data_IF_892404588786
#
_entry.id   IF_892404588786
#
_cell.length_a   1.000
_cell.length_b   1.000
_cell.length_c   1.000
_cell.angle_alpha   90.00
_cell.angle_beta   90.00
_cell.angle_gamma   90.00
#
_symmetry.space_group_name_H-M   'P 1'
#
loop_
_entity.id
_entity.type
_entity.pdbx_description
1 polymer ?
#
# COMPACT_ATOMS: atom_id res chain seq x y z
N UNK A 1 16.92 9.32 -12.12
CA UNK A 1 15.37 9.96 -11.58
C UNK A 1 15.66 11.38 -11.38
N UNK A 2 15.14 12.27 -12.20
CA UNK A 2 15.24 14.18 -11.60
C UNK A 2 14.51 13.86 -10.51
N UNK A 3 15.26 14.43 -9.10
CA UNK A 3 14.91 14.72 -8.16
C UNK A 3 13.59 15.96 -8.54
N UNK A 4 12.58 16.08 -7.91
CA UNK A 4 11.76 17.40 -8.28
C UNK A 4 12.51 18.01 -7.37
N UNK A 5 12.88 19.31 -8.10
CA UNK A 5 13.58 20.24 -7.59
C UNK A 5 12.99 20.99 -6.92
N UNK A 6 13.41 20.48 -5.20
CA UNK A 6 13.08 20.99 -3.76
C UNK A 6 13.30 22.20 -4.38
N UNK A 7 13.12 23.67 -4.49
CA UNK A 7 13.85 24.61 -4.00
C UNK A 7 15.05 24.95 -3.13
N UNK A 8 15.61 25.72 -3.80
CA UNK A 8 17.16 25.71 -2.74
C UNK A 8 17.41 25.14 -1.26
N UNK A 9 16.34 25.54 -0.72
CA UNK A 9 16.28 25.73 0.33
C UNK A 9 15.60 24.12 1.11
N UNK A 10 14.91 23.97 0.45
CA UNK A 10 13.99 22.33 1.14
C UNK A 10 14.39 20.60 0.59
N UNK A 11 14.66 19.88 1.15
CA UNK A 11 14.59 18.30 0.28
C UNK A 11 13.92 17.36 0.72
N UNK A 12 13.44 16.22 0.02
CA UNK A 12 12.50 15.22 0.49
C UNK A 12 13.39 13.77 0.81
N UNK A 13 13.15 13.66 1.74
CA UNK A 13 13.81 12.58 2.78
C UNK A 13 13.02 11.60 3.17
N UNK A 14 12.98 10.46 2.84
CA UNK A 14 12.68 9.06 3.60
C UNK A 14 13.07 8.85 4.55
N UNK A 15 12.16 8.78 6.19
CA UNK A 15 12.67 8.41 7.41
C UNK A 15 12.10 7.09 8.12
N UNK A 16 12.58 6.76 8.67
CA UNK A 16 11.98 6.20 9.77
C UNK A 16 10.63 6.64 10.51
N UNK A 17 9.71 5.90 10.53
CA UNK A 17 8.28 6.61 11.71
C UNK A 17 8.99 6.60 12.74
N UNK A 18 9.67 5.38 13.43
CA UNK A 18 10.05 6.34 14.89
C UNK A 18 11.35 7.79 14.86
N UNK A 19 12.18 8.05 13.98
CA UNK A 19 12.85 8.79 14.20
C UNK A 19 11.60 10.31 13.69
N UNK A 20 10.87 10.16 12.91
CA UNK A 20 9.75 11.24 12.80
C UNK A 20 8.94 11.38 14.16
N UNK A 21 8.71 10.39 14.70
CA UNK A 21 7.83 10.16 16.14
C UNK A 21 8.84 10.91 17.67
N UNK A 22 9.88 10.67 17.14
CA UNK A 22 11.01 10.76 18.42
C UNK A 22 11.18 12.91 18.72
N UNK A 23 10.65 13.47 17.36
CA UNK A 23 10.48 14.75 17.11
C UNK A 23 9.39 15.02 18.57
N UNK A 24 9.11 16.22 19.50
CA UNK A 24 8.27 16.55 19.85
C UNK A 24 6.98 17.28 18.88
N UNK A 25 5.57 17.22 19.56
CA UNK A 25 4.56 17.69 18.63
C UNK A 25 4.83 18.83 17.83
N UNK A 26 5.47 19.47 18.38
CA UNK A 26 5.32 21.44 18.04
C UNK A 26 6.49 21.51 16.97
N UNK A 27 7.41 20.53 16.92
CA UNK A 27 8.32 20.79 16.10
C UNK A 27 8.79 19.43 14.91
N UNK A 28 7.56 18.41 14.93
CA UNK A 28 7.67 17.52 14.36
C UNK A 28 6.73 17.92 13.07
N UNK A 29 7.49 17.85 11.78
CA UNK A 29 7.38 17.84 10.55
C UNK A 29 5.95 17.26 10.26
N UNK A 30 4.63 17.78 9.82
CA UNK A 30 3.54 17.33 9.55
C UNK A 30 3.52 16.41 8.27
N UNK A 31 3.13 15.61 8.81
CA UNK A 31 2.93 14.08 7.78
C UNK A 31 1.31 14.62 7.10
N UNK A 32 1.29 14.97 5.72
CA UNK A 32 -0.12 15.45 5.09
C UNK A 32 0.05 14.46 3.78
N UNK A 33 -1.47 14.52 2.82
CA UNK A 33 -1.60 14.46 1.49
C UNK A 33 -1.18 15.33 1.00
N UNK A 34 -0.11 15.14 -0.20
CA UNK A 34 0.14 15.84 -1.43
C UNK A 34 -1.48 16.29 -1.93
N UNK A 35 -1.59 17.58 -1.97
CA UNK A 35 -2.72 18.03 -2.71
C UNK A 35 -1.87 18.59 -4.13
N UNK A 36 -1.81 17.98 -4.78
CA UNK A 36 -1.48 17.73 -6.17
C UNK A 36 -2.32 17.54 -7.46
N UNK A 37 -2.68 17.23 -8.77
CA UNK A 37 -3.28 17.18 -9.61
C UNK A 37 -3.21 15.72 -9.43
N UNK A 38 -3.03 14.69 -9.08
CA UNK A 38 -2.98 13.44 -8.62
C UNK A 38 -4.10 13.23 -7.53
N UNK A 39 -4.40 13.90 -6.27
CA UNK A 39 -5.00 14.02 -5.16
C UNK A 39 -6.10 14.32 -5.82
N UNK A 40 -6.58 15.59 -6.36
CA UNK A 40 -7.60 16.24 -6.62
C UNK A 40 -8.09 15.29 -7.80
N UNK A 41 -7.36 14.65 -8.84
CA UNK A 41 -7.82 14.12 -9.48
C UNK A 41 -9.18 12.84 -9.07
N UNK A 42 -7.95 12.20 -7.53
CA UNK A 42 -8.75 11.10 -6.92
C UNK A 42 -9.87 11.45 -6.21
N UNK A 43 -10.12 12.57 -6.03
CA UNK A 43 -11.67 13.06 -5.40
C UNK A 43 -11.97 13.36 -5.98
N UNK A 44 -12.17 14.04 -7.06
CA UNK A 44 -13.12 14.66 -8.12
C UNK A 44 -13.73 13.43 -8.64
N UNK A 45 -12.91 12.52 -9.16
CA UNK A 45 -12.83 10.83 -10.06
C UNK A 45 -13.99 10.46 -9.07
N UNK A 46 -13.57 9.89 -7.82
CA UNK A 46 -14.38 9.32 -7.08
C UNK A 46 -15.40 10.07 -6.44
N UNK A 47 -15.66 11.39 -6.11
CA UNK A 47 -17.01 12.20 -5.93
C UNK A 47 -17.78 11.88 -7.07
N UNK A 48 -17.59 11.91 -8.30
CA UNK A 48 -18.66 11.63 -9.27
C UNK A 48 -18.76 10.00 -9.61
N UNK A 49 -18.05 9.04 -9.48
CA UNK A 49 -18.59 7.86 -9.43
C UNK A 49 -19.01 7.70 -8.33
N UNK A 50 -18.44 7.77 -7.19
CA UNK A 50 -19.49 7.74 -5.77
C UNK A 50 -20.95 8.10 -6.13
N UNK A 51 -21.76 9.33 -6.88
CA UNK A 51 -22.41 10.20 -7.37
C UNK A 51 -23.41 8.74 -8.12
N UNK A 52 -23.10 8.45 -8.95
CA UNK A 52 -23.51 7.09 -9.65
C UNK A 52 -23.76 5.96 -9.08
N UNK A 53 -22.74 5.53 -8.44
CA UNK A 53 -22.83 4.17 -7.45
C UNK A 53 -24.32 4.21 -6.72
N UNK A 54 -24.39 5.47 -6.24
CA UNK A 54 -25.54 6.08 -4.88
C UNK A 54 -26.78 5.87 -6.13
N UNK A 55 -26.70 6.44 -6.98
CA UNK A 55 -27.87 6.53 -7.96
C UNK A 55 -28.01 4.67 -7.96
N UNK A 56 -26.99 3.97 -8.52
CA UNK A 56 -27.36 2.03 -8.50
C UNK A 56 -27.88 1.60 -7.42
N UNK A 57 -27.43 2.32 -6.06
CA UNK A 57 -27.91 1.85 -4.73
C UNK A 57 -29.04 2.18 -4.59
N UNK A 58 -29.47 3.47 -5.23
CA UNK A 58 -31.34 3.99 -5.35
C UNK A 58 -31.94 2.95 -5.97
N UNK A 59 -31.59 2.45 -7.35
CA UNK A 59 -32.26 1.74 -8.04
C UNK A 59 -32.54 0.66 -7.47
N UNK A 60 -31.54 0.03 -6.44
CA UNK A 60 -31.50 -1.23 -5.69
C UNK A 60 -32.75 -1.14 -4.85
N UNK A 61 -32.65 0.00 -3.85
CA UNK A 61 -33.50 0.32 -2.91
C UNK A 61 -35.17 0.67 -3.31
N UNK A 62 -35.22 0.70 -4.89
CA UNK A 62 -36.31 0.89 -5.17
C UNK A 62 -37.18 -0.61 -5.95
N UNK A 63 -36.19 -1.26 -6.44
CA UNK A 63 -36.49 -2.62 -6.78
C UNK A 63 -35.02 -3.53 -6.62
N UNK A 64 -35.08 -4.57 -6.30
CA UNK A 64 -36.18 -5.40 -4.97
C UNK A 64 -36.54 -5.06 -3.99
N UNK A 65 -36.27 -3.78 -3.80
CA UNK A 65 -36.60 -3.10 -2.30
C UNK A 65 -35.87 -2.71 -1.20
N UNK A 66 -36.09 -2.14 -0.52
CA UNK A 66 -34.97 -1.48 0.93
C UNK A 66 -34.50 -3.32 1.66
N UNK A 67 -35.19 -4.08 1.68
CA UNK A 67 -34.68 -4.84 2.43
C UNK A 67 -33.52 -6.01 1.89
N UNK A 68 -33.56 -6.42 0.72
CA UNK A 68 -32.66 -7.26 0.06
C UNK A 68 -31.48 -6.23 -0.06
N UNK A 69 -31.37 -4.83 -0.43
CA UNK A 69 -30.45 -4.45 -0.46
C UNK A 69 -29.46 -4.11 0.29
N UNK A 70 -30.20 -3.91 1.43
CA UNK A 70 -29.59 -3.03 2.10
C UNK A 70 -28.73 -4.36 3.14
N UNK A 71 -29.19 -5.69 3.14
CA UNK A 71 -28.67 -6.60 3.12
C UNK A 71 -27.30 -7.32 2.41
N UNK A 72 -27.58 -6.84 1.17
CA UNK A 72 -26.62 -7.25 -0.11
C UNK A 72 -25.21 -6.25 0.61
N UNK A 73 -25.41 -5.09 0.49
CA UNK A 73 -24.46 -4.47 0.89
C UNK A 73 -24.04 -3.95 2.23
N UNK A 74 -24.78 -4.16 3.38
CA UNK A 74 -24.08 -4.92 4.92
C UNK A 74 -23.43 -5.98 4.49
N UNK A 75 -23.67 -6.89 4.07
CA UNK A 75 -22.92 -8.10 3.85
C UNK A 75 -21.41 -7.79 3.13
N UNK A 76 -21.61 -6.79 2.30
CA UNK A 76 -19.83 -6.77 1.55
C UNK A 76 -18.89 -5.31 2.36
N UNK A 77 -20.17 -4.98 3.26
CA UNK A 77 -19.22 -3.89 4.38
C UNK A 77 -18.28 -4.74 5.23
N UNK A 78 -19.67 -5.79 5.62
CA UNK A 78 -18.94 -6.63 6.58
C UNK A 78 -17.62 -7.72 5.90
N UNK A 79 -17.54 -8.03 4.64
CA UNK A 79 -16.60 -8.75 4.05
C UNK A 79 -15.45 -7.72 3.99
N UNK A 80 -15.89 -6.38 3.37
CA UNK A 80 -14.39 -5.35 3.10
C UNK A 80 -13.91 -5.38 4.52
N UNK A 81 -14.34 -5.16 5.40
CA UNK A 81 -13.91 -4.63 6.78
C UNK A 81 -13.48 -5.89 7.50
N UNK A 82 -13.95 -7.58 7.93
CA UNK A 82 -12.91 -8.49 7.71
C UNK A 82 -11.34 -8.56 6.95
N UNK A 83 -11.80 -8.87 5.58
CA UNK A 83 -10.33 -8.64 4.47
C UNK A 83 -9.34 -7.41 5.24
N UNK A 84 -9.67 -6.33 5.42
CA UNK A 84 -9.26 -5.23 5.45
C UNK A 84 -8.43 -5.15 6.95
N UNK A 85 -9.62 -5.99 8.32
CA UNK A 85 -8.74 -6.27 9.48
C UNK A 85 -7.39 -7.30 9.32
N UNK A 86 -7.97 -8.47 8.17
CA UNK A 86 -6.43 -9.36 8.14
C UNK A 86 -5.58 -8.53 7.79
N UNK A 87 -5.63 -7.79 6.42
CA UNK A 87 -4.44 -6.99 5.60
C UNK A 87 -3.62 -6.18 6.68
N UNK A 88 -4.71 -5.44 7.68
CA UNK A 88 -4.15 -4.73 8.48
C UNK A 88 -3.43 -4.97 9.42
N UNK A 89 -2.98 -6.25 9.96
CA UNK A 89 -2.51 -6.72 10.81
C UNK A 89 -1.24 -7.33 10.04
N UNK A 90 -0.83 -7.00 9.11
CA UNK A 90 0.20 -7.78 8.21
C UNK A 90 1.17 -6.49 8.43
N UNK A 91 2.74 -7.18 8.27
CA UNK A 91 3.71 -5.97 8.55
C UNK A 91 3.67 -5.00 6.96
N UNK A 92 3.03 -5.94 6.01
CA UNK A 92 3.28 -5.03 4.73
C UNK A 92 2.33 -3.71 5.20
N UNK A 93 1.38 -3.56 5.46
CA UNK A 93 0.77 -2.77 5.91
C UNK A 93 1.10 -1.70 6.91
N UNK A 94 1.60 -2.18 7.42
CA UNK A 94 2.77 -1.33 9.17
C UNK A 94 2.85 0.21 8.33
N UNK A 95 2.15 1.18 9.27
CA UNK A 95 2.49 2.34 8.88
C UNK A 95 1.68 3.36 7.83
N UNK A 96 0.61 2.33 7.01
CA UNK A 96 -0.63 2.92 6.54
C UNK A 96 -1.91 3.72 7.19
N UNK A 97 -1.89 4.84 6.95
CA UNK A 97 -3.06 5.29 7.29
C UNK A 97 -4.14 4.75 7.26
N UNK A 98 -5.30 5.15 8.18
CA UNK A 98 -6.27 4.46 8.29
C UNK A 98 -7.60 5.50 6.88
N UNK A 99 -6.96 6.62 6.92
CA UNK A 99 -7.83 6.87 5.42
C UNK A 99 -7.17 6.59 4.47
N UNK A 100 -6.11 6.36 4.19
CA UNK A 100 -5.59 5.98 2.81
C UNK A 100 -6.43 4.31 2.65
N UNK A 101 -6.63 3.74 3.05
CA UNK A 101 -6.98 2.19 3.37
C UNK A 101 -8.35 2.59 2.79
N UNK A 102 -9.43 3.47 3.59
CA UNK A 102 -10.39 3.68 3.21
C UNK A 102 -10.76 4.36 1.98
N UNK A 103 -9.83 5.15 1.24
CA UNK A 103 -9.98 6.03 0.19
C UNK A 103 -9.77 4.70 -1.07
N UNK A 104 -8.19 3.42 -0.33
CA UNK A 104 -8.58 2.57 -1.47
C UNK A 104 -9.50 1.96 -1.53
N UNK A 105 -10.25 1.33 -0.50
CA UNK A 105 -11.78 0.63 -0.80
C UNK A 105 -12.55 0.84 -1.42
N UNK A 106 -12.78 2.55 -0.90
CA UNK A 106 -14.27 3.68 -1.52
C UNK A 106 -13.46 3.70 -3.09
N UNK A 107 -12.47 3.44 -3.46
CA UNK A 107 -11.80 3.90 -4.75
C UNK A 107 -12.59 2.49 -5.65
N UNK A 108 -12.39 1.24 -4.88
CA UNK A 108 -12.81 -0.15 -5.56
C UNK A 108 -14.52 0.17 -5.92
N UNK A 109 -15.14 0.37 -4.58
CA UNK A 109 -16.52 0.25 -4.50
C UNK A 109 -16.88 1.48 -5.31
N UNK A 110 -16.57 2.53 -5.86
CA UNK A 110 -16.80 3.68 -6.94
C UNK A 110 -16.27 3.83 -8.16
N UNK A 111 -14.95 4.04 -8.00
CA UNK A 111 -14.50 4.59 -9.75
C UNK A 111 -13.97 3.24 -10.02
N UNK A 112 -13.76 1.86 -9.42
CA UNK A 112 -13.33 0.81 -9.75
C UNK A 112 -14.89 0.09 -10.98
N UNK A 113 -16.07 0.03 -9.97
CA UNK A 113 -17.07 -0.45 -10.71
C UNK A 113 -17.40 0.65 -11.50
N UNK A 114 -18.14 2.29 -11.56
CA UNK A 114 -18.18 3.01 -12.55
C UNK A 114 -17.79 3.02 -13.48
N UNK A 115 -16.59 2.85 -13.40
CA UNK A 115 -15.41 3.00 -14.75
C UNK A 115 -15.72 1.86 -15.10
N UNK A 116 -15.18 0.90 -15.05
CA UNK A 116 -14.90 -0.81 -15.34
C UNK A 116 -16.40 -0.97 -15.90
N UNK A 117 -17.36 -1.04 -15.35
CA UNK A 117 -18.25 -2.15 -15.58
C UNK A 117 -19.53 -1.26 -16.18
N UNK A 118 -19.67 0.12 -15.92
CA UNK A 118 -20.63 1.15 -16.63
C UNK A 118 -20.19 1.95 -18.14
N UNK A 119 -18.80 2.01 -18.21
CA UNK A 119 -18.52 2.32 -19.30
C UNK A 119 -18.51 1.97 -20.53
N UNK A 120 -17.64 1.01 -20.93
CA UNK A 120 -17.34 0.16 -22.10
C UNK A 120 -17.53 -1.06 -21.96
N UNK A 121 -18.37 -1.99 -21.07
CA UNK A 121 -18.49 -3.25 -20.74
C UNK A 121 -19.09 -3.60 -22.20
N UNK A 122 -20.49 -3.03 -22.35
CA UNK A 122 -21.58 -3.24 -23.34
C UNK A 122 -20.84 -3.56 -25.18
N UNK A 123 -20.12 -2.54 -25.08
CA UNK A 123 -19.60 -2.19 -26.23
C UNK A 123 -18.42 -3.37 -26.52
N UNK A 124 -17.43 -3.57 -25.38
CA UNK A 124 -16.81 -4.87 -25.76
C UNK A 124 -16.95 -6.02 -25.77
N UNK A 125 -18.52 -6.22 -25.32
CA UNK A 125 -19.49 -7.22 -25.38
C UNK A 125 -19.57 -7.58 -27.01
N UNK A 126 -20.37 -6.35 -27.41
CA UNK A 126 -20.97 -6.47 -28.97
C UNK A 126 -19.53 -6.57 -29.93
N UNK A 127 -18.34 -6.04 -29.76
CA UNK A 127 -17.14 -6.30 -30.39
C UNK A 127 -16.96 -7.84 -30.11
N UNK A 128 -16.67 -8.55 -29.44
CA UNK A 128 -15.99 -10.00 -29.10
C UNK A 128 -16.89 -10.83 -30.26
N UNK A 129 -18.64 -10.58 -29.62
CA UNK A 129 -19.51 -10.89 -30.78
C UNK A 129 -19.38 -10.68 -32.24
N UNK A 130 -19.10 -9.29 -32.66
CA UNK A 130 -18.95 -9.04 -33.84
C UNK A 130 -18.14 -9.74 -34.27
N UNK A 131 -16.85 -9.76 -33.99
CA UNK A 131 -15.08 -10.74 -34.03
C UNK A 131 -15.93 -11.85 -34.26
N UNK A 132 -17.01 -12.57 -33.82
CA UNK A 132 -17.30 -13.96 -34.06
C UNK A 132 -16.63 -14.78 -33.13
N UNK A 133 -16.35 -14.29 -31.44
CA UNK A 133 -16.16 -15.19 -30.68
C UNK A 133 -16.50 -14.54 -29.31
N UNK A 134 -18.11 -14.80 -29.03
CA UNK A 134 -18.62 -14.61 -28.41
C UNK A 134 -18.13 -15.00 -26.64
N UNK A 135 -17.20 -16.13 -26.82
CA UNK A 135 -16.38 -16.91 -25.99
C UNK A 135 -15.89 -16.12 -24.95
N UNK A 136 -15.47 -14.89 -25.56
CA UNK A 136 -14.43 -14.03 -24.54
C UNK A 136 -15.13 -12.46 -24.46
N UNK A 137 -16.52 -13.09 -24.78
CA UNK A 137 -17.11 -11.94 -24.40
C UNK A 137 -17.27 -11.27 -22.72
N UNK A 138 -17.65 -11.70 -22.21
CA UNK A 138 -17.21 -11.18 -20.31
C UNK A 138 -15.58 -11.07 -20.46
N UNK A 139 -14.56 -11.93 -20.59
CA UNK A 139 -13.23 -11.67 -20.66
C UNK A 139 -13.09 -10.26 -21.08
N UNK A 140 -13.59 -9.88 -22.40
CA UNK A 140 -13.32 -8.12 -22.79
C UNK A 140 -14.13 -7.05 -21.98
N UNK A 141 -15.74 -7.62 -22.39
CA UNK A 141 -16.33 -6.77 -21.25
C UNK A 141 -16.16 -6.69 -19.88
N UNK A 142 -15.80 -7.12 -18.74
CA UNK A 142 -15.47 -7.02 -17.91
C UNK A 142 -13.74 -7.19 -17.15
N UNK A 143 -13.80 -8.11 -17.65
CA UNK A 143 -12.08 -7.66 -17.34
C UNK A 143 -11.09 -6.77 -17.69
N UNK A 144 -11.07 -6.18 -18.56
CA UNK A 144 -10.17 -5.32 -19.69
C UNK A 144 -10.71 -4.10 -18.89
N UNK A 145 -11.63 -3.23 -18.72
CA UNK A 145 -12.16 -1.90 -18.40
C UNK A 145 -12.06 -2.03 -17.19
N UNK A 146 -12.48 -3.16 -16.06
CA UNK A 146 -12.56 -3.21 -14.99
C UNK A 146 -11.09 -3.13 -14.22
N UNK A 147 -10.10 -3.92 -14.65
CA UNK A 147 -8.86 -4.33 -14.18
C UNK A 147 -7.92 -2.55 -14.59
N UNK A 148 -8.30 -2.35 -15.25
CA UNK A 148 -8.04 -1.12 -15.87
C UNK A 148 -8.43 0.29 -15.11
N UNK A 149 -9.98 0.46 -14.68
CA UNK A 149 -9.76 0.90 -14.07
C UNK A 149 -9.43 1.20 -12.40
N UNK A 150 -9.30 -0.33 -11.98
CA UNK A 150 -9.12 -0.72 -10.33
C UNK A 150 -7.04 -0.34 -10.59
N UNK A 151 -6.41 -0.21 -11.46
CA UNK A 151 -5.20 -0.01 -11.45
C UNK A 151 -4.88 1.51 -11.66
N UNK A 152 -6.04 2.49 -12.59
CA UNK A 152 -6.06 3.98 -12.31
C UNK A 152 -6.04 4.21 -10.85
N UNK A 153 -6.87 3.51 -9.99
CA UNK A 153 -6.88 4.07 -8.71
C UNK A 153 -5.79 3.83 -7.78
N UNK A 154 -5.19 2.40 -8.35
CA UNK A 154 -3.68 2.02 -7.40
C UNK A 154 -2.79 3.44 -7.85
N UNK A 155 -2.63 3.76 -9.10
CA UNK A 155 -1.27 4.66 -9.24
C UNK A 155 -2.39 6.06 -8.59
N UNK A 156 -3.25 6.79 -8.80
CA UNK A 156 -3.79 7.84 -8.33
C UNK A 156 -3.48 7.71 -6.64
N UNK A 157 -3.73 6.67 -5.89
CA UNK A 157 -3.91 6.16 -4.37
C UNK A 157 -1.98 6.63 -4.09
N UNK A 158 -1.32 6.02 -4.58
CA UNK A 158 0.02 5.64 -4.19
C UNK A 158 0.92 7.35 -4.53
N UNK A 159 0.14 8.06 -5.75
CA UNK A 159 0.53 9.25 -5.82
C UNK A 159 0.34 10.06 -4.55
N UNK A 160 -1.18 10.34 -4.15
CA UNK A 160 -1.88 10.75 -3.35
C UNK A 160 -1.31 10.33 -1.41
N UNK A 161 -0.82 9.15 -1.27
CA UNK A 161 -0.40 8.53 -0.19
C UNK A 161 0.94 8.34 -0.06
N UNK A 162 1.62 8.67 -1.08
CA UNK A 162 3.39 8.74 -1.00
C UNK A 162 4.47 9.03 0.11
N UNK A 163 3.30 9.98 1.29
CA UNK A 163 4.39 10.39 2.16
C UNK A 163 3.88 9.06 2.78
N UNK A 164 3.22 7.99 3.12
CA UNK A 164 3.18 7.14 3.85
C UNK A 164 3.25 5.35 2.87
N UNK A 165 3.21 5.58 1.34
CA UNK A 165 3.13 4.60 0.61
C UNK A 165 4.21 4.93 -0.33
N UNK A 166 5.53 4.08 -0.11
CA UNK A 166 6.80 4.89 -0.66
C UNK A 166 8.03 3.61 -0.40
N UNK A 167 7.28 2.33 -0.68
CA UNK A 167 8.20 1.25 -0.55
C UNK A 167 6.99 -0.05 -1.68
N UNK A 168 8.14 -0.50 -2.57
CA UNK A 168 7.03 -1.53 -3.56
C UNK A 168 6.05 -2.70 -3.30
N UNK A 169 5.76 -2.77 -2.03
CA UNK A 169 4.57 -3.59 -1.07
C UNK A 169 3.56 -2.80 -0.84
N UNK A 170 3.68 -1.29 -0.42
CA UNK A 170 2.58 -0.72 -0.71
C UNK A 170 1.68 -0.56 -2.02
N UNK A 171 2.30 -1.02 -3.18
CA UNK A 171 1.54 -0.48 -4.11
C UNK A 171 0.64 -2.05 -3.96
N UNK A 172 0.83 -3.35 -3.55
CA UNK A 172 0.39 -4.65 -3.62
C UNK A 172 -0.75 -4.14 -2.32
N UNK A 173 -0.71 -3.80 -1.29
CA UNK A 173 -0.98 -3.57 -0.75
C UNK A 173 -2.47 -2.85 -0.85
N UNK A 174 -2.38 -1.54 -1.09
CA UNK A 174 -3.07 -0.36 -2.22
C UNK A 174 -4.00 -1.29 -3.13
N UNK A 175 -3.28 -2.22 -4.07
CA UNK A 175 -4.22 -3.13 -4.59
C UNK A 175 -5.30 -4.12 -4.57
N UNK A 176 -4.62 -4.64 -3.49
CA UNK A 176 -5.19 -5.96 -2.74
C UNK A 176 -6.66 -4.72 -1.85
N UNK A 177 -6.49 -3.73 -1.45
CA UNK A 177 -7.78 -2.99 -0.85
C UNK A 177 -8.26 -2.24 -2.23
N UNK A 178 -7.56 -2.15 -3.18
CA UNK A 178 -8.98 -1.48 -4.08
C UNK A 178 -10.15 -2.37 -4.65
N UNK A 179 -9.15 -3.98 -4.75
CA UNK A 179 -9.65 -5.02 -5.48
C UNK A 179 -11.21 -5.08 -4.42
N UNK A 180 -10.65 -5.55 -3.25
CA UNK A 180 -11.45 -5.22 -1.78
C UNK A 180 -12.79 -4.84 -2.35
N UNK A 181 -12.67 -3.80 -2.16
CA UNK A 181 -14.05 -2.47 -2.51
C UNK A 181 -14.71 -2.98 -3.44
N UNK A 182 -14.15 -3.26 -4.86
CA UNK A 182 -14.49 -3.67 -5.90
C UNK A 182 -15.56 -4.92 -5.61
N UNK A 183 -14.73 -5.79 -5.30
CA UNK A 183 -15.54 -7.49 -5.06
C UNK A 183 -16.66 -7.21 -3.92
N UNK A 184 -16.68 -6.66 -2.91
CA UNK A 184 -17.37 -6.21 -1.86
C UNK A 184 -19.10 -5.92 -2.80
N UNK A 185 -18.60 -4.26 -3.71
CA UNK A 185 -19.68 -3.97 -4.13
C UNK A 185 -20.39 -4.66 -5.97
N UNK A 186 -19.68 -5.13 -6.38
CA UNK A 186 -19.85 -6.29 -7.25
C UNK A 186 -20.77 -7.51 -6.69
N UNK A 187 -20.26 -8.22 -5.73
CA UNK A 187 -21.03 -9.07 -5.06
C UNK A 187 -22.54 -8.32 -4.41
N UNK A 188 -22.36 -7.42 -3.91
CA UNK A 188 -23.37 -6.82 -3.77
C UNK A 188 -24.68 -6.71 -5.08
N UNK A 189 -24.02 -5.76 -5.89
CA UNK A 189 -25.01 -5.86 -7.53
C UNK A 189 -25.26 -7.53 -7.93
N UNK A 190 -24.59 -8.05 -7.63
CA UNK A 190 -24.92 -9.47 -8.20
C UNK A 190 -26.52 -9.61 -7.35
N UNK A 191 -25.86 -10.16 -6.30
CA UNK A 191 -26.96 -10.06 -5.14
C UNK A 191 -28.25 -9.38 -5.26
N UNK A 192 -28.43 -8.10 -5.58
CA UNK A 192 -29.29 -6.92 -5.67
C UNK A 192 -30.11 -7.62 -6.69
N UNK A 193 -29.24 -8.16 -7.78
CA UNK A 193 -29.96 -7.84 -8.97
C UNK A 193 -30.74 -8.96 -9.54
N UNK A 194 -29.88 -10.50 -9.03
CA UNK A 194 -30.34 -12.07 -8.74
C UNK A 194 -31.43 -12.05 -8.21
N UNK A 195 -31.87 -11.43 -6.72
CA UNK A 195 -32.30 -11.87 -5.67
C UNK A 195 -33.78 -11.95 -5.96
N UNK A 196 -34.38 -11.04 -7.06
CA UNK A 196 -35.87 -11.01 -7.63
C UNK A 196 -36.04 -12.30 -8.60
N UNK A 197 -34.85 -13.20 -8.79
CA UNK A 197 -35.48 -14.18 -9.88
C UNK A 197 -35.27 -15.66 -8.88
N UNK A 198 -35.03 -15.65 -7.22
CA UNK A 198 -35.16 -16.69 -6.72
C UNK A 198 -36.27 -17.14 -6.62
N UNK A 199 -36.72 -18.47 -6.17
CA UNK A 199 -38.17 -19.46 -6.14
C UNK A 199 -38.92 -18.67 -4.77
N UNK A 200 -38.02 -18.55 -3.68
CA UNK A 200 -39.02 -18.80 -2.18
C UNK A 200 -38.53 -16.90 -2.13
N UNK A 201 -37.82 -16.22 -1.86
CA UNK A 201 -37.78 -14.84 -1.67
C UNK A 201 -36.34 -14.38 -2.30
N UNK A 202 -36.63 -12.80 -1.90
CA UNK A 202 -35.25 -12.29 -2.56
C UNK A 202 -34.00 -11.86 -1.57
N UNK A 203 -34.56 -12.36 -0.26
CA UNK A 203 -33.99 -12.22 0.76
C UNK A 203 -32.61 -13.85 0.47
N UNK A 204 -33.60 -14.45 0.65
CA UNK A 204 -32.89 -16.04 0.35
C UNK A 204 -31.92 -15.96 -1.37
N UNK A 205 -32.18 -15.22 -1.78
CA UNK A 205 -31.69 -15.17 -3.26
C UNK A 205 -30.33 -13.96 -3.16
N UNK A 206 -30.23 -13.09 -2.30
CA UNK A 206 -28.95 -12.14 -1.71
C UNK A 206 -28.19 -13.23 -0.80
N UNK A 207 -29.10 -13.96 0.20
CA UNK A 207 -28.11 -14.81 1.01
C UNK A 207 -26.96 -15.75 0.12
N UNK A 208 -27.91 -16.45 -0.81
CA UNK A 208 -27.44 -17.81 -1.97
C UNK A 208 -26.67 -17.04 -2.81
N UNK A 209 -26.58 -16.34 -3.58
CA UNK A 209 -25.76 -15.12 -4.31
C UNK A 209 -24.40 -14.98 -3.40
N UNK A 210 -24.47 -14.63 -2.41
CA UNK A 210 -23.24 -13.73 -2.31
C UNK A 210 -22.45 -15.46 -1.20
N UNK A 211 -23.60 -16.60 -1.00
CA UNK A 211 -22.40 -17.93 -0.48
C UNK A 211 -21.88 -18.18 -1.55
N UNK A 212 -22.52 -18.25 -3.03
CA UNK A 212 -21.68 -19.00 -3.94
C UNK A 212 -20.77 -18.16 -4.41
N UNK A 213 -20.67 -16.78 -4.05
CA UNK A 213 -19.93 -15.24 -4.68
C UNK A 213 -18.65 -15.86 -4.34
N UNK A 214 -18.63 -15.98 -2.79
CA UNK A 214 -17.68 -15.92 -1.75
C UNK A 214 -16.70 -17.46 -2.08
N UNK A 215 -17.43 -18.26 -1.97
CA UNK A 215 -16.97 -19.83 -2.29
C UNK A 215 -16.32 -19.77 -3.73
N UNK A 216 -16.83 -19.56 -4.51
CA UNK A 216 -16.57 -19.95 -5.98
C UNK A 216 -15.11 -19.21 -6.52
N UNK A 217 -15.20 -18.13 -6.47
CA UNK A 217 -13.59 -17.40 -6.41
C UNK A 217 -13.90 -16.26 -5.65
N UNK A 218 -13.42 -16.46 -4.32
CA UNK A 218 -13.02 -16.04 -3.39
C UNK A 218 -11.54 -14.91 -3.49
N UNK A 219 -12.00 -13.64 -3.08
CA UNK A 219 -10.80 -12.51 -3.20
C UNK A 219 -10.23 -12.67 -4.69
N UNK A 220 -10.86 -12.76 -5.55
CA UNK A 220 -10.34 -12.86 -6.88
C UNK A 220 -10.27 -11.54 -7.82
N UNK A 221 -10.66 -10.33 -7.24
CA UNK A 221 -10.40 -9.32 -7.83
C UNK A 221 -9.00 -8.60 -6.79
N UNK A 222 -9.32 -8.82 -5.51
CA UNK A 222 -8.28 -8.44 -4.54
C UNK A 222 -6.83 -8.80 -4.97
N UNK A 223 -6.91 -10.54 -5.74
CA UNK A 223 -5.67 -11.22 -6.11
C UNK A 223 -5.48 -10.31 -7.26
N UNK A 224 -6.56 -9.89 -8.73
CA UNK A 224 -5.54 -9.54 -9.77
C UNK A 224 -5.26 -8.11 -9.54
N UNK A 225 -6.03 -7.34 -8.74
CA UNK A 225 -5.14 -5.65 -8.21
C UNK A 225 -4.27 -5.84 -7.57
N UNK A 226 -4.21 -6.66 -6.66
CA UNK A 226 -2.89 -7.15 -6.23
C UNK A 226 -1.35 -7.19 -6.82
N UNK A 227 -1.90 -7.93 -7.95
CA UNK A 227 -0.27 -8.56 -8.81
C UNK A 227 -0.54 -7.19 -9.80
N UNK A 228 -1.24 -6.27 -10.17
CA UNK A 228 -1.33 -5.02 -10.66
C UNK A 228 -0.65 -3.92 -9.98
N UNK A 229 -1.01 -3.94 -8.26
CA UNK A 229 -0.73 -2.80 -7.60
C UNK A 229 0.65 -3.38 -7.31
N UNK A 230 0.87 -4.57 -7.20
CA UNK A 230 2.46 -4.73 -6.56
C UNK A 230 3.90 -4.09 -8.05
N UNK A 231 3.19 -4.80 -9.25
CA UNK A 231 3.72 -3.83 -10.11
C UNK A 231 4.43 -2.64 -10.52
N UNK A 232 3.09 -1.92 -10.37
CA UNK A 232 2.70 -0.32 -10.12
C UNK A 232 3.54 0.00 -9.32
N UNK A 233 3.61 -0.14 -8.31
CA UNK A 233 4.63 -0.08 -6.88
C UNK A 233 6.11 -0.25 -7.32
N UNK A 234 6.64 -1.34 -7.99
CA UNK A 234 7.66 -1.89 -8.40
C UNK A 234 8.28 -0.75 -10.00
N UNK A 235 7.30 -0.39 -10.56
CA UNK A 235 7.71 0.39 -11.43
C UNK A 235 7.61 1.91 -10.80
N UNK A 236 6.99 2.13 -9.72
CA UNK A 236 6.81 3.72 -9.05
C UNK A 236 8.43 3.79 -8.20
N UNK A 237 8.66 2.72 -7.57
CA UNK A 237 9.43 3.05 -6.76
C UNK A 237 10.81 2.19 -6.37
N UNK A 238 10.91 1.38 -7.26
CA UNK A 238 12.17 0.41 -7.62
C UNK A 238 13.61 1.46 -8.24
N UNK A 239 14.62 1.59 -7.72
CA UNK A 239 15.46 2.67 -8.09
C UNK A 239 16.74 2.23 -9.07
N UNK A 240 16.43 1.22 -9.41
CA UNK A 240 17.81 0.41 -10.39
C UNK A 240 16.85 0.27 -11.72
N UNK A 241 15.43 0.50 -11.84
CA UNK A 241 15.05 0.32 -13.32
C UNK A 241 15.38 1.31 -14.23
N UNK A 242 15.34 1.14 -15.35
CA UNK A 242 14.89 2.21 -16.88
C UNK A 242 14.27 1.97 -17.18
N UNK A 243 13.65 3.44 -17.76
CA UNK A 243 12.49 3.68 -18.50
C UNK A 243 11.45 2.15 -19.43
N UNK A 244 12.56 1.69 -19.75
CA UNK A 244 11.82 0.89 -20.42
C UNK A 244 11.04 -0.67 -19.47
N UNK A 245 11.82 -0.78 -18.32
CA UNK A 245 11.77 -1.47 -17.63
C UNK A 245 10.20 -1.35 -16.79
N UNK A 246 10.43 0.04 -16.34
CA UNK A 246 9.09 0.17 -15.64
C UNK A 246 7.85 0.18 -16.57
N UNK A 247 8.18 0.20 -17.70
CA UNK A 247 6.89 0.61 -18.85
C UNK A 247 6.67 -0.75 -18.76
N UNK A 248 7.48 -2.08 -18.81
CA UNK A 248 7.41 -3.61 -18.82
C UNK A 248 6.66 -4.23 -17.61
N UNK A 249 6.90 -3.49 -16.42
CA UNK A 249 6.57 -3.75 -14.99
C UNK A 249 4.92 -3.31 -15.27
N UNK A 250 4.65 -2.22 -15.52
CA UNK A 250 3.00 -1.78 -15.55
C UNK A 250 2.18 -2.29 -16.55
N UNK A 251 3.14 -2.84 -17.74
CA UNK A 251 2.32 -3.58 -18.98
C UNK A 251 2.24 -4.74 -18.50
N UNK A 252 3.08 -5.24 -17.98
CA UNK A 252 2.71 -7.17 -17.66
C UNK A 252 2.34 -7.43 -16.33
N UNK A 253 2.41 -6.17 -15.20
CA UNK A 253 1.40 -6.18 -14.36
C UNK A 253 -0.23 -6.10 -14.68
N UNK A 254 0.09 -5.32 -15.30
CA UNK A 254 -2.06 -5.59 -15.56
C UNK A 254 -2.31 -6.26 -16.76
N UNK A 255 -1.23 -6.73 -17.55
CA UNK A 255 -1.92 -7.59 -18.35
C UNK A 255 -1.74 -9.32 -17.14
N UNK A 256 -0.90 -9.35 -16.40
CA UNK A 256 -1.05 -10.77 -15.45
C UNK A 256 -2.72 -10.44 -14.67
N UNK A 257 -3.06 -9.35 -14.15
CA UNK A 257 -4.35 -9.20 -13.39
C UNK A 257 -5.58 -9.35 -14.62
N UNK A 258 -5.48 -8.97 -15.52
CA UNK A 258 -5.67 -9.25 -16.76
C UNK A 258 -6.60 -10.67 -17.02
N UNK A 259 -5.21 -11.36 -17.26
CA UNK A 259 -5.26 -12.68 -18.19
C UNK A 259 -6.11 -13.23 -16.75
N UNK A 260 -5.68 -13.44 -15.70
CA UNK A 260 -5.93 -14.38 -14.53
C UNK A 260 -7.66 -13.73 -14.19
N UNK A 261 -8.14 -12.47 -14.76
CA UNK A 261 -9.60 -12.42 -14.80
C UNK A 261 -10.05 -12.50 -15.91
N UNK A 262 -9.69 -12.13 -17.34
CA UNK A 262 -10.28 -12.78 -18.42
C UNK A 262 -10.27 -14.23 -18.64
N UNK A 263 -9.69 -14.79 -18.22
CA UNK A 263 -9.39 -16.49 -17.99
C UNK A 263 -10.60 -16.92 -17.06
N UNK A 264 -10.63 -16.15 -15.93
CA UNK A 264 -11.89 -16.36 -15.15
C UNK A 264 -13.15 -16.18 -15.48
N UNK A 265 -13.48 -15.47 -16.62
CA UNK A 265 -14.51 -15.08 -17.09
C UNK A 265 -14.49 -16.06 -18.99
N UNK A 266 -13.72 -16.37 -19.28
CA UNK A 266 -13.65 -17.26 -20.34
C UNK A 266 -14.56 -18.05 -20.18
N UNK A 267 -15.33 -18.61 -21.27
CA UNK A 267 -16.31 -19.36 -21.78
C UNK A 267 -16.36 -20.55 -23.21
N UNK A 268 -15.34 -21.23 -22.97
CA UNK A 268 -14.63 -21.66 -23.80
C UNK A 268 -15.72 -22.96 -24.81
N UNK A 269 -16.27 -23.04 -26.15
CA UNK A 269 -16.84 -24.35 -26.62
C UNK A 269 -16.39 -25.29 -25.70
N UNK A 270 -15.66 -25.76 -25.20
CA UNK A 270 -15.76 -27.32 -24.67
C UNK A 270 -16.37 -27.42 -23.50
N UNK A 271 -16.81 -26.81 -23.02
CA UNK A 271 -17.53 -26.59 -21.20
C UNK A 271 -18.83 -26.23 -22.05
N UNK A 272 -19.49 -26.06 -22.76
CA UNK A 272 -20.72 -26.23 -22.95
C UNK A 272 -21.89 -26.82 -22.65
N UNK A 273 -21.09 -27.98 -22.36
CA UNK A 273 -22.02 -29.42 -21.95
C UNK A 273 -21.35 -29.74 -20.36
N UNK A 274 -20.49 -29.00 -20.24
CA UNK A 274 -19.91 -29.75 -18.34
C UNK A 274 -19.54 -28.50 -17.97
N UNK A 275 -20.35 -28.27 -16.57
CA UNK A 275 -20.34 -27.83 -15.18
C UNK A 275 -18.67 -28.42 -14.90
N UNK A 276 -18.62 -29.01 -14.89
CA UNK A 276 -17.33 -29.88 -13.97
C UNK A 276 -15.87 -28.93 -15.06
N UNK A 277 -16.50 -29.34 -16.16
CA UNK A 277 -15.13 -28.77 -17.06
C UNK A 277 -14.61 -27.16 -16.09
N UNK A 278 -15.96 -26.52 -16.68
CA UNK A 278 -15.87 -25.00 -16.01
C UNK A 278 -15.37 -24.82 -14.51
N UNK A 279 -16.08 -25.55 -13.69
CA UNK A 279 -15.12 -24.91 -12.13
C UNK A 279 -13.50 -26.15 -12.30
N UNK A 280 -12.97 -26.96 -12.65
CA UNK A 280 -11.80 -26.93 -12.99
C UNK A 280 -10.86 -25.63 -13.56
N UNK A 281 -11.32 -25.62 -14.96
CA UNK A 281 -11.14 -24.21 -15.46
C UNK A 281 -10.74 -22.76 -13.75
N UNK A 282 -11.79 -22.42 -13.66
CA UNK A 282 -12.14 -21.47 -12.73
C UNK A 282 -10.97 -21.87 -11.31
N UNK A 283 -11.42 -23.29 -11.22
CA UNK A 283 -10.37 -23.29 -10.04
C UNK A 283 -8.42 -23.58 -10.43
N UNK A 284 -8.08 -23.94 -11.60
CA UNK A 284 -6.90 -23.90 -11.97
C UNK A 284 -6.23 -22.27 -11.94
N UNK A 285 -7.37 -21.46 -12.77
CA UNK A 285 -7.14 -19.72 -13.04
C UNK A 285 -6.63 -19.19 -11.52
N UNK A 286 -8.08 -19.44 -10.17
CA UNK A 286 -8.03 -18.72 -9.37
C UNK A 286 -6.70 -19.24 -8.49
N UNK A 287 -6.06 -21.15 -8.27
CA UNK A 287 -4.89 -21.57 -7.58
C UNK A 287 -4.01 -20.70 -8.41
N UNK A 288 -3.33 -20.69 -9.85
CA UNK A 288 -2.72 -20.64 -10.45
C UNK A 288 -2.12 -18.73 -9.99
N UNK A 289 -3.51 -18.23 -9.92
CA UNK A 289 -3.35 -16.31 -9.71
C UNK A 289 -3.14 -16.45 -8.31
N UNK A 290 -3.68 -17.20 -7.57
CA UNK A 290 -2.90 -17.09 -5.97
C UNK A 290 -1.96 -17.51 -5.32
N UNK A 291 -1.52 -18.32 -6.22
CA UNK A 291 -0.11 -18.83 -6.15
C UNK A 291 1.30 -17.79 -6.35
N UNK A 292 0.86 -17.11 -7.64
CA UNK A 292 2.18 -16.01 -7.98
C UNK A 292 1.57 -14.54 -6.99
N UNK A 293 0.37 -14.37 -6.09
CA UNK A 293 0.26 -13.40 -5.26
C UNK A 293 0.96 -13.40 -4.54
N UNK A 294 0.94 -15.01 -3.34
CA UNK A 294 1.55 -15.56 -2.70
C UNK A 294 3.04 -15.04 -2.60
N UNK A 295 3.29 -15.79 -3.00
CA UNK A 295 4.71 -15.58 -3.95
C UNK A 295 5.38 -14.47 -3.94
N UNK A 296 4.69 -13.00 -4.66
CA UNK A 296 4.75 -11.79 -4.09
C UNK A 296 4.49 -11.60 -2.82
N UNK A 297 3.52 -11.74 -2.40
CA UNK A 297 3.23 -11.68 -0.63
C UNK A 297 4.95 -12.00 0.15
N UNK A 298 5.27 -13.11 0.00
CA UNK A 298 6.25 -13.93 0.67
C UNK A 298 7.28 -13.18 0.52
N UNK A 299 7.81 -12.62 -0.88
CA UNK A 299 8.89 -11.78 -0.95
C UNK A 299 8.75 -10.38 -0.62
N UNK A 300 7.79 -9.63 -0.68
CA UNK A 300 7.38 -8.50 0.10
C UNK A 300 7.93 -8.64 1.37
N UNK A 301 7.02 -9.16 1.78
CA UNK A 301 7.04 -9.70 3.57
C UNK A 301 8.54 -9.60 3.80
N UNK A 302 9.61 -10.59 3.28
CA UNK A 302 10.77 -11.00 3.62
C UNK A 302 11.54 -9.39 3.46
N UNK A 303 11.24 -8.90 2.32
CA UNK A 303 11.89 -7.20 2.18
C UNK A 303 11.35 -6.72 3.25
N UNK A 304 10.02 -6.55 3.54
CA UNK A 304 9.43 -5.73 4.60
C UNK A 304 10.26 -6.44 6.05
N UNK A 305 10.85 -7.46 6.11
CA UNK A 305 11.38 -8.14 7.62
C UNK A 305 12.52 -7.30 7.71
N UNK A 306 13.56 -7.38 6.40
CA UNK A 306 14.52 -7.10 6.14
C UNK A 306 14.64 -6.02 6.69
N UNK A 307 13.84 -4.55 6.23
CA UNK A 307 13.94 -3.47 6.50
C UNK A 307 13.53 -3.18 7.67
N UNK A 308 12.53 -3.82 8.80
CA UNK A 308 12.08 -3.66 9.98
C UNK A 308 13.51 -3.88 10.92
N UNK A 309 13.59 -5.22 10.79
CA UNK A 309 14.98 -5.33 11.27
C UNK A 309 16.24 -4.92 11.31
N UNK A 310 16.28 -3.62 9.96
CA UNK A 310 17.44 -2.87 10.42
C UNK A 310 17.01 -1.10 10.48
N UNK A 311 15.65 -1.52 11.49
CA UNK A 311 15.14 0.06 11.67
C UNK A 311 14.95 0.35 11.07
N UNK A 312 14.19 0.63 9.52
CA UNK A 312 13.96 1.69 8.44
C UNK A 312 12.49 1.57 8.36
N UNK A 313 11.93 0.70 8.86
CA UNK A 313 10.40 0.27 8.45
C UNK A 313 9.39 0.62 10.02
N UNK A 314 8.24 0.97 9.96
CA UNK A 314 7.21 1.87 8.78
C UNK A 314 8.55 3.11 8.14
N UNK A 315 8.51 3.83 7.23
CA UNK A 315 9.00 4.52 6.41
C UNK A 315 7.92 5.38 5.98
N UNK A 316 8.55 6.82 6.10
CA UNK A 316 7.76 8.06 6.00
C UNK A 316 8.13 9.47 5.37
N UNK A 317 7.72 9.66 4.08
CA UNK A 317 8.41 11.00 3.33
C UNK A 317 8.19 11.95 4.10
N UNK A 318 9.37 13.08 4.44
CA UNK A 318 9.45 14.16 5.39
C UNK A 318 9.89 15.29 4.37
N UNK A 319 9.22 16.24 4.56
CA UNK A 319 9.77 17.74 3.62
C UNK A 319 10.54 18.49 4.79
N UNK A 320 11.99 18.73 4.85
CA UNK A 320 12.28 19.05 5.67
C UNK A 320 13.36 20.38 4.58
N UNK A 321 13.55 21.45 5.76
CA UNK A 321 14.67 22.53 5.32
C UNK A 321 15.57 22.21 4.92
N UNK A 322 17.04 22.01 3.88
CA UNK A 322 17.54 21.52 3.79
C UNK A 322 18.67 22.40 4.85
N UNK A 323 19.59 21.56 5.51
CA UNK A 323 20.72 21.89 6.54
C UNK A 323 21.31 23.06 5.65
N UNK A 324 21.37 23.98 5.95
CA UNK A 324 22.38 25.54 5.81
C UNK A 324 23.52 24.31 6.24
N UNK A 325 24.53 24.60 4.96
CA UNK A 325 25.67 24.09 5.38
C UNK A 325 26.68 25.24 6.11
N UNK A 326 26.44 24.30 7.07
CA UNK A 326 27.24 25.18 8.45
C UNK A 326 27.79 26.61 8.12
N UNK A 327 27.73 28.02 7.90
CA UNK A 327 28.75 28.96 8.28
C UNK A 327 29.32 28.35 9.52
N UNK A 328 30.58 28.25 9.15
CA UNK A 328 31.69 27.60 10.36
C UNK A 328 31.37 28.30 11.16
N UNK A 329 30.56 28.04 12.48
CA UNK A 329 30.73 28.23 13.59
C UNK A 329 32.71 28.29 13.90
N UNK A 330 32.53 29.25 14.35
CA UNK A 330 34.25 29.67 14.75
C UNK A 330 34.22 29.35 15.76
N UNK A 331 34.81 28.40 16.21
CA UNK A 331 34.55 27.62 17.59
C UNK A 331 35.58 28.60 18.54
N UNK A 332 34.40 28.33 19.65
CA UNK A 332 35.15 29.54 20.76
C UNK A 332 36.29 29.01 21.33
N UNK A 333 37.37 29.67 21.02
CA UNK A 333 38.35 29.41 21.61
C UNK A 333 38.84 28.34 23.23
N UNK A 334 39.43 26.87 23.27
CA UNK A 334 39.33 26.28 23.89
C UNK A 334 37.90 25.62 24.73
N UNK A 335 37.26 25.03 23.83
CA UNK A 335 36.28 23.79 23.72
C UNK A 335 36.43 22.66 23.02
N UNK A 336 37.01 21.28 23.99
CA UNK A 336 37.25 20.28 23.36
C UNK A 336 35.94 19.56 22.05
N UNK A 337 36.27 19.53 21.42
CA UNK A 337 35.63 18.98 19.93
C UNK A 337 34.66 17.63 20.62
N UNK A 338 33.50 17.76 19.91
CA UNK A 338 32.67 16.53 20.38
C UNK A 338 32.58 15.27 19.26
N UNK A 339 32.86 13.93 19.18
CA UNK A 339 32.86 13.36 18.76
C UNK A 339 32.06 13.22 17.21
N UNK A 340 31.75 12.88 16.48
CA UNK A 340 30.48 12.12 15.67
C UNK A 340 30.03 10.97 16.12
N UNK A 341 28.61 10.73 15.54
CA UNK A 341 27.80 9.80 15.95
C UNK A 341 27.98 8.54 15.12
N UNK A 342 28.95 7.35 14.89
CA UNK A 342 29.10 6.31 14.10
C UNK A 342 27.47 5.57 13.22
N UNK A 343 26.59 6.13 13.90
CA UNK A 343 25.13 5.43 13.08
C UNK A 343 24.99 6.72 12.60
N UNK A 344 25.62 8.02 12.24
CA UNK A 344 24.68 8.80 11.43
C UNK A 344 25.77 9.68 11.16
N UNK A 345 26.41 9.03 9.37
CA UNK A 345 27.45 9.60 8.54
C UNK A 345 27.27 11.03 8.24
N UNK A 346 25.70 11.70 8.33
CA UNK A 346 25.70 13.06 8.17
C UNK A 346 25.70 13.94 9.33
N UNK A 347 26.26 13.77 10.17
CA UNK A 347 26.91 14.33 11.42
C UNK A 347 28.08 14.04 11.90
N UNK A 348 29.17 15.23 11.11
CA UNK A 348 30.73 15.04 11.29
C UNK A 348 30.60 15.77 12.68
N UNK A 349 31.76 14.73 13.41
CA UNK A 349 32.07 14.92 14.91
C UNK A 349 32.70 16.78 14.77
N UNK A 350 33.16 17.63 15.85
CA UNK A 350 33.08 19.05 15.43
C UNK A 350 34.59 18.88 15.98
N UNK A 351 35.44 19.59 15.28
CA UNK A 351 37.23 19.69 15.20
C UNK A 351 37.15 20.89 15.95
N UNK A 352 37.64 20.80 17.95
CA UNK A 352 38.01 21.55 18.29
C UNK A 352 39.32 22.17 17.49
N UNK A 353 39.71 23.47 17.87
CA UNK A 353 41.12 24.26 18.03
C UNK A 353 41.82 24.35 18.91
N UNK A 354 43.60 24.20 18.62
CA UNK A 354 44.41 23.90 20.08
C UNK A 354 44.37 25.74 20.36
N UNK A 355 44.42 26.35 21.53
CA UNK A 355 44.72 27.63 21.99
C UNK A 355 45.90 27.56 22.20
N UNK A 356 46.35 28.89 22.00
CA UNK A 356 47.84 29.14 22.50
C UNK A 356 47.63 29.07 24.45
N UNK A 357 49.14 29.14 24.73
CA UNK A 357 49.01 29.54 26.09
C UNK A 357 48.25 30.20 26.70
N UNK A 358 47.80 30.37 28.17
CA UNK A 358 46.97 31.28 28.78
C UNK A 358 47.69 32.83 28.98
N UNK A 359 47.02 33.63 28.41
CA UNK A 359 47.58 35.10 29.10
C UNK A 359 47.14 35.11 30.38
N UNK A 360 48.03 35.86 31.06
CA UNK A 360 48.42 36.49 32.48
C UNK A 360 46.84 36.59 33.35
N UNK A 361 46.78 36.57 34.58
CA UNK A 361 45.55 36.79 35.18
C UNK A 361 45.12 38.33 35.34
N UNK A 362 43.81 38.50 35.53
CA UNK A 362 43.34 39.46 36.06
C UNK A 362 43.55 40.14 37.50
N UNK A 363 43.87 41.31 37.37
CA UNK A 363 43.80 41.22 39.19
C UNK A 363 42.19 41.31 39.79
N UNK A 364 42.34 40.26 40.90
CA UNK A 364 41.53 40.32 42.14
C UNK A 364 39.91 38.89 42.09
N UNK A 365 40.64 38.33 41.10
CA UNK A 365 39.58 37.02 41.72
C UNK A 365 40.50 35.68 42.02
N UNK A 366 40.39 34.81 42.90
CA UNK A 366 41.19 34.19 43.41
C UNK A 366 40.60 32.91 43.13
N UNK A 367 42.05 31.89 42.48
CA UNK A 367 42.23 31.32 41.53
C UNK A 367 41.90 29.82 42.42
N UNK A 368 40.62 29.23 42.08
CA UNK A 368 40.49 27.50 42.83
C UNK A 368 41.41 26.70 42.13
N UNK A 369 42.24 26.19 42.60
CA UNK A 369 43.48 25.16 42.24
C UNK A 369 42.33 24.11 41.91
N UNK A 370 42.72 23.15 41.08
CA UNK A 370 42.32 21.95 40.57
C UNK A 370 42.22 20.63 41.14
N UNK A 371 42.49 20.94 42.35
CA UNK A 371 43.01 19.47 43.14
C UNK A 371 41.85 19.61 44.26
N UNK A 372 40.65 19.30 44.07
CA UNK A 372 39.59 18.53 44.64
C UNK A 372 38.41 18.41 44.08
N UNK A 373 37.99 17.36 43.46
CA UNK A 373 36.90 16.72 43.08
C UNK A 373 36.79 14.90 43.40
N UNK A 374 35.62 14.93 43.82
CA UNK A 374 35.91 13.42 44.74
C UNK A 374 36.06 12.09 43.60
N UNK A 375 36.87 11.43 43.87
CA UNK A 375 36.93 10.39 42.76
C UNK A 375 35.73 9.31 43.28
N UNK A 376 34.79 9.16 41.79
CA UNK A 376 33.87 7.70 42.03
C UNK A 376 34.54 7.05 41.45
N UNK A 377 34.19 5.06 42.17
CA UNK A 377 35.21 3.93 41.79
C UNK A 377 35.01 3.77 40.62
N UNK A 378 36.51 3.10 39.95
CA UNK A 378 36.13 2.23 38.59
C UNK A 378 35.21 1.25 38.54
N UNK A 379 34.07 0.90 38.09
CA UNK A 379 33.80 -0.69 38.04
C UNK A 379 34.60 -0.83 36.91
N UNK A 380 34.98 -2.17 36.66
CA UNK A 380 35.62 -3.00 35.66
C UNK A 380 34.44 -3.25 34.56
N UNK A 381 34.73 -4.03 33.68
CA UNK A 381 34.18 -4.11 32.57
C UNK A 381 33.05 -5.60 33.12
N UNK A 382 31.46 -4.60 33.15
CA UNK A 382 30.21 -5.77 33.58
C UNK A 382 29.91 -6.87 32.38
N UNK A 383 30.67 -8.03 32.62
CA UNK A 383 30.23 -8.96 32.10
C UNK A 383 28.65 -9.33 31.91
N UNK A 384 27.69 -9.76 30.68
CA UNK A 384 26.87 -9.71 30.44
C UNK A 384 26.39 -11.49 30.77
N UNK A 385 25.30 -11.50 31.28
CA UNK A 385 24.62 -12.92 31.50
C UNK A 385 24.80 -13.25 30.03
N UNK A 386 25.00 -14.53 29.82
CA UNK A 386 24.18 -15.32 28.74
C UNK A 386 23.22 -15.74 28.76
N UNK A 387 22.07 -15.89 28.42
CA UNK A 387 21.06 -16.56 28.27
C UNK A 387 20.96 -17.46 27.44
N UNK A 388 21.24 -18.68 27.52
CA UNK A 388 21.28 -19.74 26.33
C UNK A 388 20.54 -20.42 25.63
N UNK A 389 20.67 -20.63 24.48
CA UNK A 389 19.51 -21.04 23.30
C UNK A 389 17.87 -21.18 23.58
N UNK A 390 17.23 -20.52 23.04
CA UNK A 390 15.69 -21.59 23.61
C UNK A 390 15.39 -22.90 22.45
N UNK A 391 15.94 -22.67 21.72
CA UNK A 391 15.83 -24.50 20.58
C UNK A 391 17.01 -25.29 20.24
N UNK A 392 16.62 -26.63 19.82
CA UNK A 392 18.10 -27.25 19.48
C UNK A 392 18.14 -27.03 17.77
N UNK A 393 19.50 -27.76 17.09
CA UNK A 393 19.66 -27.14 15.89
C UNK A 393 19.54 -28.03 15.04
N UNK A 394 18.68 -28.28 14.20
CA UNK A 394 18.69 -29.80 13.16
C UNK A 394 19.51 -30.50 12.66
N UNK A 395 21.06 -29.96 12.47
CA UNK A 395 21.85 -30.03 12.00
C UNK A 395 23.01 -31.15 12.96
N UNK A 396 22.24 -31.35 13.57
CA UNK A 396 23.04 -33.25 14.26
C UNK A 396 22.28 -34.18 15.05
N UNK A 397 21.75 -34.86 13.34
CA UNK A 397 21.59 -36.57 13.68
C UNK A 397 21.20 -36.56 12.13
#
# INVERSE_FOLDING_TARGET
MTTPQSGPDWEIVSVPRAWHDAHPPTARPRLKFFWDVFTISLLVVTILCALVTGFTVLGGMLFPGPGPTVLALGLGVVFAAVVWFIVSRTLLYRGTPVLLALAAILWGVTGGVVLGGFTSSEHLSELAVGWGTPQIAWSLAGAWPEETAKALGVVLLMFAGRTWWNRPWHGLVAGVLVGVGFEAFENALYAISLAPTHAVSDVQGVLEMWLIRLVAGPLLHALCTGLVGYAIGVALLRADLTGVQRVGWVLGGWGAGFAVHALWNLIPDWEKDSTAAGLIRMSLVWVGGTAVLVTIWVHSHREARAAADAGMYPVVTVYRKRPVAGVPMTGLPGVPGMPGYPQYPWYPGYRGYPGYPPAAPLPGYPVVSAQQRPRHPQQGPQQYPQHPPRWPDPRQH
#
